data_IF_606963770984
#
_entry.id   IF_606963770984
#
_cell.length_a   1.000
_cell.length_b   1.000
_cell.length_c   1.000
_cell.angle_alpha   90.00
_cell.angle_beta   90.00
_cell.angle_gamma   90.00
#
_symmetry.space_group_name_H-M   'P 1'
#
loop_
_entity.id
_entity.type
_entity.pdbx_description
1 polymer ?
#
# COMPACT_ATOMS: atom_id res chain seq x y z
N UNK A 1 -0.69 14.33 16.93
CA UNK A 1 -1.31 13.45 16.26
C UNK A 1 -0.84 13.26 15.23
N UNK A 2 -0.50 11.24 15.33
CA UNK A 2 -0.39 11.00 13.96
C UNK A 2 -1.15 10.17 13.43
N UNK A 3 -1.91 9.88 12.86
CA UNK A 3 -2.86 9.30 12.35
C UNK A 3 -2.76 8.09 11.83
N UNK A 4 -2.90 6.69 11.92
CA UNK A 4 -2.32 5.34 11.64
C UNK A 4 -2.73 5.15 10.31
N UNK A 5 -3.02 5.98 9.77
CA UNK A 5 -3.29 6.01 8.12
C UNK A 5 -2.12 6.40 7.49
N UNK A 6 -1.21 7.34 7.95
CA UNK A 6 -0.30 7.79 7.53
C UNK A 6 1.28 6.65 7.28
N UNK A 7 1.02 5.32 7.03
CA UNK A 7 2.26 4.17 7.20
C UNK A 7 1.46 3.28 6.06
N UNK A 8 0.76 4.29 4.94
CA UNK A 8 0.46 3.09 3.98
C UNK A 8 1.90 3.00 3.09
N UNK A 9 2.51 1.33 2.92
CA UNK A 9 3.48 1.74 2.05
C UNK A 9 3.46 2.01 0.78
N UNK A 10 2.41 2.09 0.48
CA UNK A 10 2.35 2.23 -1.02
C UNK A 10 1.76 3.81 -1.07
N UNK A 11 2.55 4.86 -1.71
CA UNK A 11 2.21 5.81 -2.52
C UNK A 11 2.64 6.35 -3.74
N UNK A 12 1.64 7.54 -4.35
CA UNK A 12 1.89 7.80 -5.71
C UNK A 12 3.15 9.00 -5.42
N UNK A 13 4.28 8.73 -6.36
CA UNK A 13 5.32 9.86 -6.75
C UNK A 13 5.10 10.55 -8.11
N UNK A 14 5.20 11.60 -8.36
CA UNK A 14 5.25 12.03 -9.96
C UNK A 14 6.64 12.08 -10.20
N UNK A 15 7.20 11.70 -11.73
CA UNK A 15 8.45 11.38 -11.84
C UNK A 15 8.50 12.10 -13.48
N UNK A 16 8.57 13.19 -13.63
CA UNK A 16 8.55 14.26 -15.13
C UNK A 16 6.99 14.54 -15.31
N UNK A 17 6.65 13.60 -17.03
CA UNK A 17 5.44 13.39 -17.65
C UNK A 17 4.36 12.50 -16.46
N UNK A 18 4.82 12.17 -15.72
CA UNK A 18 4.56 10.17 -15.89
C UNK A 18 4.35 10.13 -14.04
N UNK A 19 3.26 9.57 -13.42
CA UNK A 19 3.14 9.14 -12.13
C UNK A 19 3.83 7.76 -11.53
N UNK A 20 4.39 7.27 -10.70
CA UNK A 20 4.85 5.90 -10.04
C UNK A 20 3.90 5.54 -9.11
N UNK A 21 3.92 4.76 -8.93
CA UNK A 21 3.56 4.29 -6.96
C UNK A 21 4.30 2.79 -7.23
N UNK A 22 5.09 4.17 -5.72
CA UNK A 22 6.48 3.17 -5.00
C UNK A 22 5.73 2.49 -3.50
N UNK A 23 6.73 1.75 -3.36
CA UNK A 23 6.04 0.98 -2.22
C UNK A 23 6.98 1.87 -0.57
N UNK A 24 6.86 1.71 0.30
CA UNK A 24 8.25 2.48 1.48
C UNK A 24 9.55 2.11 1.71
N UNK A 25 9.53 0.92 0.29
CA UNK A 25 11.32 0.92 0.15
C UNK A 25 12.00 1.68 -1.23
N UNK A 26 10.82 2.39 -1.32
CA UNK A 26 11.18 3.27 -2.74
C UNK A 26 11.20 2.55 -4.04
N UNK A 27 10.37 1.36 -4.36
CA UNK A 27 11.07 0.38 -5.25
C UNK A 27 9.60 0.88 -6.36
N UNK A 28 10.10 1.43 -7.24
CA UNK A 28 8.64 1.22 -8.35
C UNK A 28 7.63 0.06 -8.58
N UNK A 29 6.86 0.30 -8.24
CA UNK A 29 5.80 -1.17 -8.77
C UNK A 29 4.92 -0.73 -9.90
N UNK A 30 4.54 0.51 -10.48
CA UNK A 30 3.63 0.83 -11.57
C UNK A 30 3.90 2.19 -11.89
N UNK A 31 4.88 2.66 -13.44
CA UNK A 31 4.41 3.52 -13.88
C UNK A 31 3.26 3.94 -14.82
N UNK A 32 2.51 5.13 -14.90
CA UNK A 32 1.54 5.54 -15.92
C UNK A 32 1.67 6.41 -16.06
N UNK A 33 1.25 7.21 -17.22
CA UNK A 33 1.30 8.70 -17.52
C UNK A 33 -0.62 9.51 -16.96
N UNK A 34 -1.03 8.67 -16.08
CA UNK A 34 -2.60 9.29 -15.96
C UNK A 34 -2.13 9.13 -14.46
N UNK A 35 -2.25 10.15 -14.06
CA UNK A 35 -2.43 10.82 -12.34
C UNK A 35 -3.91 9.63 -11.95
N UNK A 36 -4.94 9.91 -12.38
CA UNK A 36 -5.81 8.74 -11.76
C UNK A 36 -5.66 7.67 -11.56
N UNK A 37 -5.03 6.82 -12.35
CA UNK A 37 -4.54 5.36 -12.71
C UNK A 37 -3.52 5.18 -11.55
N UNK A 38 -2.86 5.92 -10.99
CA UNK A 38 -1.81 5.84 -10.02
C UNK A 38 -2.38 6.16 -9.28
N UNK A 39 -3.24 6.97 -8.56
CA UNK A 39 -4.14 6.98 -7.50
C UNK A 39 -4.63 5.91 -6.76
N UNK A 40 -5.43 4.91 -7.72
CA UNK A 40 -6.42 4.14 -7.78
C UNK A 40 -5.57 2.67 -7.55
N UNK A 41 -4.11 2.68 -8.30
CA UNK A 41 -3.67 1.69 -8.02
C UNK A 41 -2.87 1.51 -6.59
N UNK A 42 -2.24 2.63 -5.84
CA UNK A 42 -2.05 2.68 -4.67
C UNK A 42 -2.77 2.84 -3.72
N UNK A 43 -4.69 2.83 -4.01
CA UNK A 43 -5.12 2.47 -3.05
C UNK A 43 -5.28 1.34 -3.02
N UNK A 44 -6.00 0.49 -4.31
CA UNK A 44 -6.00 -1.07 -4.35
C UNK A 44 -4.34 -1.65 -3.97
N UNK A 45 -3.74 -1.59 -3.52
CA UNK A 45 -2.54 -2.09 -2.98
C UNK A 45 -2.23 -1.69 -1.48
N UNK A 46 -2.83 -1.06 -0.98
CA UNK A 46 -2.97 -0.36 0.42
C UNK A 46 -4.08 -0.90 0.99
N UNK A 47 -5.53 -0.93 -0.03
CA UNK A 47 -6.10 -1.84 0.91
C UNK A 47 -5.96 -3.28 0.60
N UNK A 48 -5.19 -3.56 0.22
CA UNK A 48 -4.69 -5.30 -0.04
C UNK A 48 -3.72 -5.87 0.54
N UNK A 49 -3.16 -4.35 0.75
CA UNK A 49 -1.41 -4.32 2.26
C UNK A 49 -3.07 -4.43 3.61
N UNK A 50 -3.89 -3.88 3.51
CA UNK A 50 -4.65 -3.84 5.23
C UNK A 50 -5.59 -5.00 4.71
N UNK A 51 -5.91 -5.80 4.28
CA UNK A 51 -6.43 -6.88 4.06
C UNK A 51 -5.52 -7.97 4.37
N UNK A 52 -4.51 -7.79 3.72
CA UNK A 52 -3.62 -9.45 4.13
C UNK A 52 -2.80 -8.74 5.23
N UNK A 53 -3.05 -7.94 5.84
CA UNK A 53 -2.24 -7.59 7.16
C UNK A 53 -2.91 -7.85 8.47
N UNK A 54 -4.62 -7.47 8.10
CA UNK A 54 -5.91 -8.54 8.77
C UNK A 54 -5.71 -9.77 9.16
N UNK A 55 -5.51 -10.17 7.81
CA UNK A 55 -5.57 -11.89 7.37
C UNK A 55 -4.95 -12.20 8.39
N UNK A 56 -3.10 -11.97 8.33
CA UNK A 56 -2.14 -12.39 8.62
C UNK A 56 -2.18 -12.31 10.39
N UNK A 57 -2.81 -10.95 11.25
CA UNK A 57 -2.69 -10.57 12.49
C UNK A 57 -3.60 -11.38 13.28
N UNK A 58 -4.55 -11.94 12.21
CA UNK A 58 -5.82 -12.90 12.73
C UNK A 58 -5.31 -14.10 13.29
N UNK A 59 -3.81 -14.44 12.38
CA UNK A 59 -3.40 -15.83 12.46
C UNK A 59 -2.75 -16.14 13.84
N UNK A 60 -2.39 -14.83 14.31
CA UNK A 60 -1.08 -14.72 15.42
C UNK A 60 -2.41 -14.61 16.47
N UNK A 61 -3.57 -14.27 16.46
CA UNK A 61 -4.31 -14.34 17.49
C UNK A 61 -5.41 -15.45 18.00
N UNK A 62 -5.20 -16.38 17.62
CA UNK A 62 -5.49 -17.71 17.54
C UNK A 62 -4.53 -19.02 18.05
N UNK A 63 -3.99 -18.63 19.06
CA UNK A 63 -2.57 -19.59 19.46
C UNK A 63 -3.73 -21.03 19.45
N UNK A 64 -3.27 -22.17 19.34
CA UNK A 64 -3.99 -23.10 19.67
C UNK A 64 -3.79 -23.55 21.02
N UNK A 65 -4.42 -23.76 21.82
CA UNK A 65 -4.68 -24.59 23.16
C UNK A 65 -4.62 -25.70 22.63
N UNK A 66 -3.99 -26.80 22.49
CA UNK A 66 -4.26 -28.04 22.99
C UNK A 66 -4.60 -28.15 24.30
#
# INVERSE_FOLDING_TARGET
MTDPDDNLPYHVEPEGDRFKVVDGEGKVMIATSIAANAEQYAALMNQSYRRGFKAGYRRKGAAPKK
#
